data_IF_981541921096
#
_entry.id   IF_981541921096
#
_cell.length_a   1.000
_cell.length_b   1.000
_cell.length_c   1.000
_cell.angle_alpha   90.00
_cell.angle_beta   90.00
_cell.angle_gamma   90.00
#
_symmetry.space_group_name_H-M   'P 1'
#
loop_
_entity.id
_entity.type
_entity.pdbx_description
1 polymer ?
#
# COMPACT_ATOMS: atom_id res chain seq x y z
N UNK A 1 3.66 37.98 6.66
CA UNK A 1 4.29 37.03 7.78
C UNK A 1 3.30 36.54 8.17
N UNK A 2 3.00 35.40 8.46
CA UNK A 2 4.04 34.05 8.01
C UNK A 2 2.99 32.49 7.55
N UNK A 3 3.94 32.09 6.69
CA UNK A 3 3.50 31.00 6.44
C UNK A 3 4.18 29.77 6.91
N UNK A 4 3.55 29.57 8.36
CA UNK A 4 4.25 28.21 8.92
C UNK A 4 3.35 27.06 8.18
N UNK A 5 2.98 26.74 7.53
CA UNK A 5 2.44 25.46 7.07
C UNK A 5 2.92 24.36 6.45
N UNK A 6 4.19 24.19 5.80
CA UNK A 6 4.66 23.29 4.56
C UNK A 6 5.94 22.59 4.55
N UNK A 7 5.59 21.93 5.77
CA UNK A 7 7.24 21.62 6.33
C UNK A 7 6.41 19.79 6.57
N UNK A 8 5.30 19.77 7.34
CA UNK A 8 4.61 18.40 7.64
C UNK A 8 3.77 17.78 6.98
N UNK A 9 3.90 17.58 5.54
CA UNK A 9 3.44 16.23 4.90
C UNK A 9 4.48 15.87 3.98
N UNK A 10 5.81 15.94 4.08
CA UNK A 10 6.42 15.03 3.28
C UNK A 10 7.04 14.03 4.04
N UNK A 11 6.97 13.60 5.08
CA UNK A 11 7.43 12.48 5.90
C UNK A 11 6.60 11.11 5.64
N UNK A 12 5.43 11.39 5.38
CA UNK A 12 4.33 10.38 5.26
C UNK A 12 4.08 8.90 4.09
N UNK A 13 5.06 9.83 3.40
CA UNK A 13 4.74 9.02 2.23
C UNK A 13 5.97 8.19 1.58
N UNK A 14 6.91 7.62 2.43
CA UNK A 14 8.21 6.76 2.00
C UNK A 14 7.86 5.30 2.55
N UNK A 15 6.50 4.66 3.07
CA UNK A 15 6.82 3.15 3.05
C UNK A 15 6.53 2.32 1.75
N UNK A 16 7.33 1.25 1.89
CA UNK A 16 7.04 1.01 0.41
C UNK A 16 5.58 0.40 0.14
N UNK A 17 5.53 1.11 -1.47
CA UNK A 17 4.05 1.16 -1.90
C UNK A 17 4.12 -0.78 -2.65
N UNK A 18 2.70 -1.01 -2.61
CA UNK A 18 2.39 -2.36 -3.71
C UNK A 18 2.73 -1.78 -4.51
N UNK A 19 3.54 -2.27 -5.70
CA UNK A 19 4.24 -2.45 -6.87
C UNK A 19 3.37 -3.46 -8.06
N UNK A 20 3.26 -3.15 -9.47
CA UNK A 20 2.74 -4.02 -10.23
C UNK A 20 4.10 -4.69 -10.73
N UNK A 21 5.29 -4.93 -10.54
CA UNK A 21 6.46 -5.83 -10.59
C UNK A 21 6.77 -6.15 -9.26
N UNK A 22 7.57 -7.32 -9.47
CA UNK A 22 8.49 -7.45 -8.19
C UNK A 22 9.92 -6.93 -8.01
N UNK A 23 9.79 -6.55 -6.82
CA UNK A 23 11.22 -5.25 -6.78
C UNK A 23 11.90 -6.48 -5.38
N UNK A 24 13.24 -6.09 -5.11
CA UNK A 24 14.02 -6.54 -4.01
C UNK A 24 13.25 -6.45 -2.79
N UNK A 25 12.95 -5.11 -3.03
CA UNK A 25 12.08 -4.91 -1.29
C UNK A 25 10.65 -5.64 -1.56
N UNK A 26 9.35 -5.10 -2.60
CA UNK A 26 8.51 -6.27 -2.70
C UNK A 26 8.47 -7.63 -3.80
N UNK A 27 8.92 -8.57 -2.63
CA UNK A 27 8.92 -10.06 -3.18
C UNK A 27 7.88 -10.20 -3.40
N UNK A 28 7.06 -9.80 -2.32
CA UNK A 28 5.64 -10.73 -1.91
C UNK A 28 4.21 -10.70 -3.10
N UNK A 29 3.50 -11.37 -3.69
CA UNK A 29 2.61 -11.48 -4.14
C UNK A 29 0.87 -11.65 -3.26
N UNK A 30 0.51 -10.73 -3.51
CA UNK A 30 -0.96 -10.34 -3.21
C UNK A 30 -2.06 -10.55 -4.53
N UNK A 31 -3.68 -10.33 -3.96
CA UNK A 31 -4.11 -9.81 -4.82
C UNK A 31 -5.36 -9.32 -4.04
N UNK A 32 -5.46 -7.90 -4.80
CA UNK A 32 -6.68 -6.71 -4.75
C UNK A 32 -7.68 -7.32 -4.18
N UNK A 33 -8.04 -6.62 -2.98
CA UNK A 33 -9.85 -7.33 -2.88
C UNK A 33 -10.55 -6.74 -3.82
N UNK A 34 -10.10 -5.54 -4.32
CA UNK A 34 -11.24 -4.61 -5.40
C UNK A 34 -11.01 -4.69 -6.32
N UNK A 35 -10.36 -5.40 -6.97
CA UNK A 35 -10.20 -5.26 -8.55
C UNK A 35 -9.17 -6.94 -8.92
N UNK A 36 -9.16 -7.56 -7.85
CA UNK A 36 -8.19 -8.84 -8.13
C UNK A 36 -7.28 -8.98 -8.81
N UNK A 37 -6.53 -7.85 -9.14
CA UNK A 37 -5.56 -7.90 -9.51
C UNK A 37 -4.20 -8.39 -9.06
N UNK A 38 -3.25 -8.92 -9.25
CA UNK A 38 -1.93 -9.66 -8.43
C UNK A 38 -0.81 -8.03 -8.00
N UNK A 39 -0.40 -7.88 -7.42
CA UNK A 39 0.57 -7.09 -7.02
C UNK A 39 1.44 -7.57 -5.82
N UNK A 40 2.92 -7.12 -6.00
CA UNK A 40 3.77 -6.97 -4.94
C UNK A 40 4.06 -5.77 -4.05
N UNK A 41 4.58 -6.57 -2.66
CA UNK A 41 4.70 -5.81 -1.61
C UNK A 41 5.68 -6.35 -0.78
N UNK A 42 6.14 -5.83 0.17
CA UNK A 42 7.02 -6.05 0.90
C UNK A 42 6.84 -7.14 2.57
N UNK A 43 7.32 -7.92 2.71
CA UNK A 43 7.27 -8.85 3.83
C UNK A 43 6.82 -8.31 4.85
N UNK A 44 7.01 -7.28 5.43
CA UNK A 44 5.79 -6.10 6.93
C UNK A 44 4.78 -6.39 6.27
N UNK A 45 4.11 -5.88 4.66
CA UNK A 45 3.05 -5.71 4.50
C UNK A 45 2.15 -6.79 4.34
N UNK A 46 3.09 -7.95 3.45
CA UNK A 46 2.63 -9.12 3.78
C UNK A 46 1.96 -9.54 4.74
N UNK A 47 3.05 -9.71 5.82
CA UNK A 47 2.45 -10.42 7.27
C UNK A 47 1.36 -9.54 8.03
N UNK A 48 1.22 -8.35 7.77
CA UNK A 48 0.31 -7.62 8.12
C UNK A 48 -1.11 -8.10 7.12
N UNK A 49 -1.27 -7.90 5.59
CA UNK A 49 -1.98 -8.83 5.32
C UNK A 49 -2.14 -10.06 5.71
N UNK A 50 -1.45 -11.01 5.66
CA UNK A 50 -1.50 -12.11 5.79
C UNK A 50 -2.45 -12.42 7.66
N UNK A 51 -1.90 -11.36 8.47
CA UNK A 51 -2.61 -11.93 9.84
C UNK A 51 -4.16 -11.34 9.36
N UNK A 52 -4.49 -9.64 8.83
CA UNK A 52 -5.98 -9.48 8.61
C UNK A 52 -6.78 -10.73 8.20
N UNK A 53 -6.57 -11.59 7.08
CA UNK A 53 -6.76 -13.01 6.20
C UNK A 53 -6.98 -13.65 7.20
N UNK A 54 -5.95 -13.94 8.11
CA UNK A 54 -6.23 -15.35 9.16
C UNK A 54 -7.16 -14.78 9.88
N UNK A 55 -7.47 -13.31 10.16
CA UNK A 55 -8.66 -13.38 11.26
C UNK A 55 -9.49 -13.00 10.30
N UNK A 56 -9.64 -13.29 9.07
CA UNK A 56 -11.25 -13.43 8.35
C UNK A 56 -11.76 -12.05 8.33
N UNK A 57 -10.91 -11.26 8.03
CA UNK A 57 -10.78 -10.28 7.46
C UNK A 57 -10.68 -9.63 5.77
N UNK A 58 -11.19 -8.93 5.37
CA UNK A 58 -10.70 -8.63 3.77
C UNK A 58 -9.47 -7.82 4.04
N UNK A 59 -8.48 -8.56 2.66
CA UNK A 59 -7.20 -7.75 2.85
C UNK A 59 -7.53 -6.21 2.48
N UNK A 60 -6.78 -5.36 3.96
CA UNK A 60 -6.98 -3.94 3.58
C UNK A 60 -5.77 -3.49 2.28
N UNK A 61 -5.14 -4.14 2.34
CA UNK A 61 -3.93 -3.25 0.95
C UNK A 61 -4.74 -3.48 -0.26
N UNK A 62 -4.84 -2.52 -0.90
CA UNK A 62 -5.04 -2.08 -2.36
C UNK A 62 -3.86 -2.04 -3.00
N UNK A 63 -3.97 -2.63 -4.36
CA UNK A 63 -3.34 -2.59 -5.95
C UNK A 63 -2.87 -1.08 -5.81
N UNK A 64 -1.34 -0.96 -6.65
CA UNK A 64 -1.19 0.68 -6.90
C UNK A 64 -2.35 1.35 -7.52
N UNK A 65 -3.15 0.83 -8.44
CA UNK A 65 -3.88 1.55 -9.21
C UNK A 65 -4.95 1.65 -8.49
N UNK A 66 -5.73 1.16 -7.68
CA UNK A 66 -6.99 1.22 -6.51
C UNK A 66 -6.48 2.33 -5.22
N UNK A 67 -5.33 2.64 -5.23
CA UNK A 67 -4.46 3.31 -4.41
C UNK A 67 -4.91 4.29 -4.81
N UNK A 68 -4.22 4.81 -6.15
CA UNK A 68 -3.65 6.29 -7.23
C UNK A 68 -5.46 6.70 -7.01
N UNK A 69 -6.05 5.76 -7.57
CA UNK A 69 -7.82 6.41 -7.58
C UNK A 69 -8.04 6.77 -5.92
N UNK A 70 -7.79 6.82 -5.18
CA UNK A 70 -8.00 7.15 -3.97
C UNK A 70 -7.26 8.30 -3.74
N UNK A 71 -6.68 8.96 -3.77
CA UNK A 71 -5.72 10.25 -3.79
C UNK A 71 -6.40 11.10 -4.66
N UNK A 72 -7.78 11.73 -4.85
CA UNK A 72 -8.51 12.47 -5.19
C UNK A 72 -9.97 13.00 -4.92
N UNK A 73 -9.89 13.80 -3.65
CA UNK A 73 -11.02 14.98 -3.83
C UNK A 73 -10.15 15.58 -2.45
#
# INVERSE_FOLDING_TARGET
>A
MPKLRSELDSDWQSGPRPTRHRTDENRYELLCALCGQRFFVDGRTFERASEVIKMGLDNPIRCPDCEEEGGER
#
